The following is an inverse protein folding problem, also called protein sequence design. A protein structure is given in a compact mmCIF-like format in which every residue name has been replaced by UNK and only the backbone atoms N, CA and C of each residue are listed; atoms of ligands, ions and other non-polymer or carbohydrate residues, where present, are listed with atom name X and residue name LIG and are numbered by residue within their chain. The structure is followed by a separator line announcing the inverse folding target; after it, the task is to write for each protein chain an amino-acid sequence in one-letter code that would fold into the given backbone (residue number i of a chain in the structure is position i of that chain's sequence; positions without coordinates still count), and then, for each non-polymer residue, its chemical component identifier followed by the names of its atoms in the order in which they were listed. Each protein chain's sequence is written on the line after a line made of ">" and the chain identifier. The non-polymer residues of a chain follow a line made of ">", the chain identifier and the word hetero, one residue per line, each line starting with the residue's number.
data_IF_799575398923
#
_entry.id   IF_799575398923
#
_cell.length_a   1.000
_cell.length_b   1.000
_cell.length_c   1.000
_cell.angle_alpha   90.00
_cell.angle_beta   90.00
_cell.angle_gamma   90.00
#
_symmetry.space_group_name_H-M   'P 1'
#
loop_
_entity.id
_entity.type
_entity.pdbx_description
1 polymer ?
#
# COMPACT_ATOMS: atom_id res chain seq x y z
N UNK A 1 -22.99 -23.03 14.90
CA UNK A 1 -22.72 -21.49 13.81
C UNK A 1 -23.00 -20.35 14.54
N UNK A 2 -21.54 -19.53 14.43
CA UNK A 2 -21.60 -18.18 15.06
C UNK A 2 -21.78 -16.93 13.87
N UNK A 3 -23.05 -16.76 13.64
CA UNK A 3 -23.73 -15.99 12.47
C UNK A 3 -23.12 -14.45 13.00
N UNK A 4 -23.29 -14.22 14.38
CA UNK A 4 -23.16 -12.91 15.29
C UNK A 4 -21.36 -12.95 15.15
N UNK A 5 -20.71 -13.52 15.03
CA UNK A 5 -19.25 -13.29 14.53
C UNK A 5 -19.01 -13.12 13.40
N UNK A 6 -19.26 -13.92 12.23
CA UNK A 6 -19.35 -13.40 11.09
C UNK A 6 -19.90 -12.00 10.83
N UNK A 7 -21.08 -11.20 11.30
CA UNK A 7 -21.25 -9.62 11.39
C UNK A 7 -20.32 -8.90 12.22
N UNK A 8 -19.40 -9.43 12.86
CA UNK A 8 -18.69 -8.24 13.96
C UNK A 8 -17.41 -8.28 13.08
N UNK A 9 -16.67 -9.83 12.36
CA UNK A 9 -16.16 -9.49 11.75
C UNK A 9 -16.01 -8.94 10.02
N UNK A 10 -17.03 -8.92 9.43
CA UNK A 10 -17.53 -7.92 8.49
C UNK A 10 -17.66 -6.67 8.54
N UNK A 11 -17.97 -6.17 9.97
CA UNK A 11 -18.20 -4.78 10.00
C UNK A 11 -16.20 -4.57 10.59
N UNK A 12 -15.77 -5.10 11.26
CA UNK A 12 -13.96 -4.63 12.05
C UNK A 12 -13.31 -4.83 10.35
N UNK A 13 -13.59 -5.49 9.46
CA UNK A 13 -12.85 -6.04 7.96
C UNK A 13 -12.94 -4.94 7.20
N UNK A 14 -14.38 -4.32 7.09
CA UNK A 14 -14.60 -3.22 5.95
C UNK A 14 -14.12 -2.03 6.59
N UNK A 15 -14.09 -2.14 8.30
CA UNK A 15 -13.71 -0.62 8.74
C UNK A 15 -12.12 -0.25 8.62
N UNK A 16 -10.98 -1.61 8.71
CA UNK A 16 -9.96 -1.74 8.53
C UNK A 16 -9.57 -1.63 7.37
N UNK A 17 -10.43 -2.01 6.25
CA UNK A 17 -9.93 -1.52 5.04
C UNK A 17 -10.80 0.07 4.15
N UNK A 18 -10.84 0.91 5.13
CA UNK A 18 -11.75 1.96 5.13
C UNK A 18 -13.08 1.69 4.18
N UNK A 19 -13.86 0.90 3.89
CA UNK A 19 -14.65 0.99 2.70
C UNK A 19 -15.70 0.87 3.45
N UNK A 20 -16.75 1.78 2.14
CA UNK A 20 -18.35 1.77 2.82
C UNK A 20 -19.10 0.65 2.70
N UNK A 21 -20.02 0.71 2.50
CA UNK A 21 -21.46 -0.36 2.16
C UNK A 21 -21.30 -0.72 0.48
N UNK A 22 -21.28 0.58 0.08
CA UNK A 22 -21.77 0.88 -1.24
C UNK A 22 -20.43 0.08 -1.93
N UNK A 23 -18.66 0.45 -1.75
CA UNK A 23 -17.50 0.18 -1.99
C UNK A 23 -17.60 -1.49 -2.04
N UNK A 24 -18.09 -2.06 -1.05
CA UNK A 24 -17.95 -3.68 -1.01
C UNK A 24 -19.04 -4.04 -1.72
N UNK A 25 -20.39 -3.27 -2.69
CA UNK A 25 -20.93 -3.81 -3.60
C UNK A 25 -20.26 -3.28 -4.85
N UNK A 26 -19.68 -2.50 -4.97
CA UNK A 26 -19.13 -1.91 -6.40
C UNK A 26 -17.79 -2.50 -6.97
N UNK A 27 -16.79 -3.71 -5.58
CA UNK A 27 -16.15 -4.27 -5.93
C UNK A 27 -16.26 -6.22 -5.73
N UNK A 28 -18.14 -6.20 -6.15
CA UNK A 28 -18.92 -7.68 -6.39
C UNK A 28 -18.93 -8.07 -5.50
N UNK A 29 -19.25 -7.40 -4.17
CA UNK A 29 -19.83 -8.26 -2.74
C UNK A 29 -21.03 -7.53 -3.24
N UNK A 30 -22.07 -8.61 -1.94
CA UNK A 30 -23.32 -8.55 -1.57
C UNK A 30 -23.95 -6.89 -1.88
N UNK A 31 -25.24 -6.58 -1.80
CA UNK A 31 -25.83 -5.14 -2.24
C UNK A 31 -25.40 -5.01 -1.18
N UNK A 32 -26.22 -3.58 -1.16
CA UNK A 32 -25.87 -2.81 0.39
C UNK A 32 -26.76 -3.40 1.09
N UNK A 33 -28.11 -3.53 1.40
CA UNK A 33 -29.03 -4.13 2.21
C UNK A 33 -28.95 -5.36 2.29
N UNK A 34 -28.07 -6.81 1.82
CA UNK A 34 -27.75 -7.76 1.84
C UNK A 34 -26.23 -7.62 3.21
N UNK A 35 -25.35 -6.60 2.82
CA UNK A 35 -24.57 -6.27 3.52
C UNK A 35 -25.09 -5.83 4.53
N UNK A 36 -26.26 -4.95 4.97
CA UNK A 36 -26.50 -4.35 6.02
C UNK A 36 -26.97 -5.47 6.98
N UNK A 37 -28.19 -6.76 5.97
CA UNK A 37 -28.72 -7.71 6.83
C UNK A 37 -27.60 -8.19 7.75
N UNK A 38 -26.57 -8.46 6.71
CA UNK A 38 -25.50 -9.64 7.28
C UNK A 38 -24.61 -8.57 8.66
N UNK A 39 -24.45 -8.27 8.80
CA UNK A 39 -23.64 -6.84 9.53
C UNK A 39 -24.80 -7.03 10.45
N UNK A 40 -26.20 -6.66 10.63
CA UNK A 40 -26.91 -6.90 11.45
C UNK A 40 -27.35 -8.11 12.12
N UNK A 41 -26.31 -9.20 11.94
CA UNK A 41 -26.70 -10.78 12.23
C UNK A 41 -28.29 -11.46 11.81
N UNK A 42 -29.10 -10.67 10.39
CA UNK A 42 -30.39 -10.87 10.34
C UNK A 42 -30.46 -11.76 9.02
N UNK A 43 -29.09 -11.52 8.84
CA UNK A 43 -29.06 -13.08 7.12
C UNK A 43 -28.76 -14.16 8.15
N UNK A 44 -29.83 -14.90 7.66
CA UNK A 44 -29.93 -16.09 8.08
C UNK A 44 -29.32 -17.88 7.50
N UNK A 45 -28.83 -17.36 5.80
CA UNK A 45 -28.49 -18.28 5.27
C UNK A 45 -27.92 -17.57 4.32
N UNK A 46 -26.53 -17.83 3.90
CA UNK A 46 -26.04 -17.89 2.72
C UNK A 46 -25.32 -18.34 1.79
N UNK A 47 -25.68 -17.91 0.34
CA UNK A 47 -25.41 -19.43 -0.40
C UNK A 47 -23.67 -19.07 -0.81
N UNK A 48 -23.06 -20.37 -1.23
CA UNK A 48 -21.97 -20.19 -2.14
C UNK A 48 -21.31 -18.97 -2.11
N UNK A 49 -22.28 -18.80 -3.29
CA UNK A 49 -21.92 -17.38 -4.29
C UNK A 49 -21.85 -16.44 -3.70
N UNK A 50 -22.36 -16.08 -2.73
CA UNK A 50 -22.92 -14.99 -1.66
C UNK A 50 -21.44 -14.60 -0.91
N UNK A 51 -20.83 -15.97 -0.28
CA UNK A 51 -20.10 -16.28 0.99
C UNK A 51 -18.79 -15.94 -0.46
N UNK A 52 -18.16 -16.58 -1.48
CA UNK A 52 -17.43 -16.00 -2.39
C UNK A 52 -17.30 -14.44 -2.58
N UNK A 53 -18.59 -14.32 -2.99
CA UNK A 53 -18.58 -12.54 -3.13
C UNK A 53 -18.01 -11.33 -2.12
N UNK A 54 -18.70 -12.13 -1.03
CA UNK A 54 -17.99 -11.50 0.34
C UNK A 54 -16.62 -11.42 1.00
N UNK A 55 -16.02 -12.49 1.01
CA UNK A 55 -14.56 -12.97 0.68
C UNK A 55 -13.71 -12.01 -0.05
N UNK A 56 -13.94 -12.24 -1.12
CA UNK A 56 -13.29 -11.50 -2.06
C UNK A 56 -12.96 -9.65 -1.96
N UNK A 57 -14.62 -9.14 -1.64
CA UNK A 57 -14.75 -7.61 -1.53
C UNK A 57 -14.09 -7.28 -0.34
N UNK A 58 -14.07 -8.27 0.56
CA UNK A 58 -13.55 -8.27 2.23
C UNK A 58 -11.62 -8.51 2.23
N UNK A 59 -10.99 -9.41 0.77
CA UNK A 59 -9.94 -9.25 1.04
C UNK A 59 -9.35 -10.13 1.44
N UNK A 60 -10.79 -11.58 2.11
CA UNK A 60 -10.17 -12.85 2.58
C UNK A 60 -10.03 -14.06 1.40
N UNK A 61 -9.21 -14.99 2.31
CA UNK A 61 -8.92 -15.97 1.41
C UNK A 61 -10.35 -17.03 1.06
N UNK A 62 -10.38 -17.47 0.11
CA UNK A 62 -11.29 -18.39 0.32
C UNK A 62 -11.37 -19.33 1.37
N UNK A 63 -12.64 -19.27 1.98
CA UNK A 63 -13.17 -20.60 2.83
C UNK A 63 -13.25 -19.38 4.52
N UNK A 64 -12.74 -18.40 4.38
CA UNK A 64 -12.75 -18.42 5.69
C UNK A 64 -14.44 -17.61 6.16
N UNK A 65 -15.06 -17.11 5.33
CA UNK A 65 -16.22 -17.19 5.70
C UNK A 65 -16.94 -18.77 6.48
N UNK A 66 -16.94 -19.73 6.00
CA UNK A 66 -17.07 -20.93 6.23
C UNK A 66 -16.38 -21.02 7.75
N UNK A 67 -14.80 -20.69 8.09
CA UNK A 67 -14.09 -20.91 9.26
C UNK A 67 -14.78 -20.15 10.14
N UNK A 68 -15.14 -18.41 10.28
CA UNK A 68 -16.09 -17.60 10.87
C UNK A 68 -17.32 -18.20 11.57
N UNK A 69 -17.73 -19.10 10.80
CA UNK A 69 -19.09 -19.85 10.90
C UNK A 69 -18.70 -21.24 12.19
N UNK A 70 -17.82 -22.09 11.63
CA UNK A 70 -16.79 -22.76 12.43
C UNK A 70 -16.52 -22.11 13.79
N UNK A 71 -16.06 -20.94 14.04
CA UNK A 71 -15.97 -20.54 15.19
C UNK A 71 -13.90 -20.25 14.99
N UNK A 72 -13.30 -20.64 13.94
CA UNK A 72 -12.07 -20.22 13.75
C UNK A 72 -12.38 -18.56 13.07
N UNK A 73 -10.55 -17.78 13.01
CA UNK A 73 -10.41 -16.42 13.06
C UNK A 73 -10.79 -16.33 11.04
N UNK A 74 -10.93 -15.61 10.38
CA UNK A 74 -10.66 -15.18 9.23
C UNK A 74 -9.37 -15.16 8.95
N UNK A 75 -9.50 -15.13 7.89
CA UNK A 75 -7.84 -15.26 7.00
C UNK A 75 -7.85 -13.95 5.99
N UNK A 76 -7.19 -12.89 6.34
CA UNK A 76 -6.89 -11.66 5.70
C UNK A 76 -6.34 -12.36 4.36
N UNK A 77 -6.28 -12.00 3.11
CA UNK A 77 -5.60 -11.86 2.01
C UNK A 77 -4.95 -10.75 2.49
N UNK A 78 -3.31 -11.35 2.85
CA UNK A 78 -2.38 -9.83 3.15
C UNK A 78 -1.88 -9.87 1.67
N UNK A 79 -1.73 -8.77 1.66
CA UNK A 79 -0.78 -8.09 -0.57
C UNK A 79 0.03 -8.86 -0.99
N UNK A 80 0.15 -10.39 -0.13
CA UNK A 80 1.45 -11.33 -0.57
C UNK A 80 1.56 -12.04 -2.34
N UNK A 81 0.01 -11.71 -2.75
CA UNK A 81 -0.01 -12.53 -3.83
C UNK A 81 -0.89 -11.65 -4.69
N UNK A 82 -0.17 -10.45 -4.77
CA UNK A 82 -0.54 -9.38 -6.65
C UNK A 82 0.23 -8.86 -7.00
N UNK A 83 0.94 -9.34 -8.33
CA UNK A 83 2.48 -8.94 -8.81
C UNK A 83 1.52 -7.84 -9.19
N UNK A 84 2.29 -6.56 -8.75
CA UNK A 84 2.46 -5.01 -9.05
C UNK A 84 1.52 -4.13 -8.90
N UNK A 85 1.96 -3.66 -7.26
CA UNK A 85 0.97 -2.42 -7.21
C UNK A 85 1.66 -2.00 -5.25
N UNK A 86 2.33 -0.96 -5.72
CA UNK A 86 2.90 -0.63 -4.47
C UNK A 86 1.96 0.13 -3.49
N UNK A 87 0.90 -0.77 -2.82
CA UNK A 87 0.37 0.10 -1.90
C UNK A 87 1.59 0.70 -0.48
N UNK A 88 1.22 1.73 -0.59
CA UNK A 88 1.91 2.56 0.24
C UNK A 88 1.19 3.55 0.86
N UNK A 89 0.28 3.83 1.85
CA UNK A 89 0.44 4.81 2.90
C UNK A 89 -0.81 4.10 4.19
N UNK A 90 -1.05 4.34 5.53
CA UNK A 90 0.17 5.15 6.18
C UNK A 90 -0.18 4.23 7.61
N UNK A 91 1.00 4.14 8.43
CA UNK A 91 1.00 3.72 9.59
C UNK A 91 2.07 2.64 9.96
N UNK A 92 2.23 1.68 9.51
CA UNK A 92 3.29 0.24 9.91
C UNK A 92 5.01 0.56 9.51
N UNK A 93 5.82 0.21 9.22
CA UNK A 93 6.66 -0.31 9.44
C UNK A 93 6.88 -0.61 7.93
N UNK A 94 7.91 0.00 7.02
CA UNK A 94 7.71 -0.28 5.69
C UNK A 94 8.45 -1.86 5.72
N UNK A 95 7.44 -2.42 4.98
CA UNK A 95 8.09 -3.78 4.49
C UNK A 95 9.70 -3.78 4.03
N UNK A 96 10.40 -5.07 4.01
CA UNK A 96 12.01 -4.92 3.47
C UNK A 96 11.84 -5.16 2.09
N UNK A 97 10.91 -5.16 1.58
CA UNK A 97 10.62 -4.80 -0.48
C UNK A 97 10.13 -3.63 -0.57
N UNK A 98 9.52 -2.99 0.31
CA UNK A 98 9.30 -1.35 0.30
C UNK A 98 10.29 -0.92 0.55
N UNK A 99 11.34 -1.09 1.20
CA UNK A 99 12.33 -0.53 1.74
C UNK A 99 13.57 -0.59 0.69
N UNK A 100 13.90 -1.49 0.39
CA UNK A 100 14.67 -2.20 -0.71
C UNK A 100 14.58 -1.72 -2.11
N UNK A 101 12.97 -1.05 -1.96
CA UNK A 101 12.74 -0.77 -3.51
C UNK A 101 12.89 0.77 -3.22
N UNK A 102 12.70 1.35 -2.51
CA UNK A 102 12.90 2.54 -2.29
C UNK A 102 14.65 3.58 -2.00
N UNK A 103 15.40 2.42 -1.62
CA UNK A 103 16.64 2.60 -1.59
C UNK A 103 17.28 2.63 -3.05
N UNK A 104 16.42 1.73 -3.83
CA UNK A 104 17.05 1.44 -4.87
C UNK A 104 16.62 2.82 -6.47
N UNK A 105 15.60 3.14 -5.97
CA UNK A 105 14.78 4.21 -6.09
C UNK A 105 15.86 5.59 -6.25
N UNK A 106 16.29 5.42 -5.30
CA UNK A 106 17.29 6.82 -4.66
C UNK A 106 18.46 6.74 -5.14
N UNK A 107 19.06 5.99 -4.79
CA UNK A 107 20.37 5.55 -5.63
C UNK A 107 20.39 5.63 -7.00
N UNK A 108 19.39 5.49 -7.96
CA UNK A 108 19.27 5.36 -9.46
C UNK A 108 18.74 7.20 -9.63
N UNK A 109 18.54 8.05 -8.93
CA UNK A 109 18.13 9.36 -8.65
C UNK A 109 19.27 9.65 -8.66
N UNK A 110 20.13 9.59 -7.31
CA UNK A 110 21.58 10.09 -7.15
C UNK A 110 21.92 9.76 -8.55
N UNK A 111 22.25 8.28 -9.54
CA UNK A 111 23.31 8.76 -10.35
C UNK A 111 22.41 9.21 -11.72
N UNK A 112 21.30 9.63 -11.86
CA UNK A 112 20.94 10.57 -13.42
C UNK A 112 20.99 11.45 -12.58
N UNK A 113 21.42 12.09 -11.93
CA UNK A 113 21.73 13.75 -11.01
C UNK A 113 22.95 13.81 -11.78
N UNK A 114 23.78 12.58 -11.24
CA UNK A 114 25.35 12.76 -11.58
C UNK A 114 25.31 12.78 -13.68
N UNK A 115 24.73 11.83 -14.12
CA UNK A 115 25.04 11.56 -15.44
C UNK A 115 24.30 13.17 -16.53
N UNK A 116 23.02 13.63 -15.58
CA UNK A 116 22.90 14.68 -15.90
C UNK A 116 24.15 15.81 -15.80
N UNK A 117 24.63 16.07 -14.95
CA UNK A 117 25.69 17.11 -13.89
C UNK A 117 26.87 16.89 -15.67
N UNK A 118 26.91 15.69 -15.62
CA UNK A 118 28.26 15.61 -16.45
C UNK A 118 27.74 15.86 -18.03
N UNK A 119 26.61 15.97 -18.15
CA UNK A 119 26.27 16.65 -19.66
C UNK A 119 25.41 17.66 -19.87
N UNK A 120 25.27 18.92 -18.57
CA UNK A 120 24.81 19.71 -18.31
C UNK A 120 25.17 20.84 -19.62
N UNK A 121 26.22 21.05 -19.67
CA UNK A 121 26.84 21.92 -20.71
C UNK A 121 27.12 21.74 -22.23
N UNK A 122 26.22 20.81 -22.44
CA UNK A 122 26.27 20.53 -24.02
C UNK A 122 24.59 20.26 -24.15
N UNK A 123 23.79 20.35 -23.53
CA UNK A 123 22.49 20.63 -23.52
C UNK A 123 21.98 21.92 -23.74
N UNK A 124 20.79 22.29 -24.86
CA UNK A 124 20.19 23.65 -24.94
C UNK A 124 19.54 23.75 -23.51
N UNK A 125 19.79 25.15 -23.41
CA UNK A 125 19.48 25.73 -21.66
C UNK A 125 17.54 25.46 -21.60
N UNK A 126 16.91 25.06 -21.99
CA UNK A 126 15.72 25.28 -21.97
C UNK A 126 15.22 23.39 -21.77
N UNK A 127 15.80 22.85 -22.40
CA UNK A 127 16.39 20.93 -21.98
C UNK A 127 16.81 21.07 -20.71
N UNK A 128 17.77 21.29 -20.45
CA UNK A 128 18.36 21.79 -19.14
C UNK A 128 17.38 21.84 -17.79
N UNK A 129 16.52 22.86 -18.23
CA UNK A 129 15.55 23.77 -17.09
C UNK A 129 14.45 22.58 -16.33
N UNK A 130 13.96 22.09 -17.65
CA UNK A 130 13.06 21.24 -17.75
C UNK A 130 13.54 20.02 -17.07
N UNK A 131 14.57 19.54 -17.22
CA UNK A 131 15.04 17.80 -16.24
C UNK A 131 15.57 18.54 -15.30
N UNK A 132 16.04 19.55 -14.88
CA UNK A 132 16.63 19.98 -13.75
C UNK A 132 15.01 20.20 -12.56
N UNK A 133 14.33 20.98 -12.95
CA UNK A 133 12.76 20.81 -12.71
C UNK A 133 11.92 19.29 -12.14
N UNK A 134 12.30 18.26 -13.22
CA UNK A 134 12.16 17.23 -12.64
C UNK A 134 12.79 16.61 -11.96
N UNK A 135 14.14 16.64 -11.96
CA UNK A 135 15.13 15.88 -10.93
C UNK A 135 14.86 16.39 -9.22
N UNK A 136 14.75 17.63 -9.28
CA UNK A 136 14.37 18.03 -7.92
C UNK A 136 13.04 18.01 -7.39
N UNK A 137 12.04 17.75 -8.46
CA UNK A 137 10.82 16.89 -8.12
C UNK A 137 10.85 15.36 -7.61
N UNK A 138 11.59 15.24 -8.01
CA UNK A 138 11.73 13.21 -8.04
C UNK A 138 12.84 13.34 -6.77
N UNK A 139 13.65 14.01 -6.83
CA UNK A 139 14.77 14.54 -5.12
C UNK A 139 13.69 14.42 -3.89
N UNK A 140 12.65 15.38 -3.83
CA UNK A 140 11.61 15.28 -3.15
C UNK A 140 11.05 14.48 -2.56
N UNK A 141 10.20 14.03 -3.44
CA UNK A 141 9.38 12.52 -3.20
C UNK A 141 10.38 11.49 -2.72
N UNK A 142 11.21 11.11 -3.27
CA UNK A 142 12.54 10.27 -2.47
C UNK A 142 12.78 10.41 -0.64
N UNK A 143 13.01 11.67 -0.88
CA UNK A 143 13.46 12.32 0.35
C UNK A 143 12.31 11.91 1.38
N UNK A 144 11.37 12.94 1.19
CA UNK A 144 9.97 12.82 1.86
C UNK A 144 9.83 10.73 2.47
N UNK A 145 9.91 10.17 1.60
CA UNK A 145 9.99 8.66 1.45
C UNK A 145 11.08 7.92 2.63
N UNK A 146 12.35 8.58 2.39
CA UNK A 146 12.95 8.14 3.04
C UNK A 146 13.47 8.83 4.76
N UNK A 147 13.10 9.92 4.50
CA UNK A 147 12.80 10.65 6.05
C UNK A 147 11.66 9.99 6.78
N UNK A 148 10.58 9.68 6.14
CA UNK A 148 9.36 9.22 6.91
C UNK A 148 9.73 7.42 7.20
N UNK A 149 10.72 7.28 6.61
CA UNK A 149 11.06 5.91 7.14
C UNK A 149 11.87 5.53 8.35
N UNK A 150 13.15 6.66 8.06
CA UNK A 150 14.12 6.92 9.28
C UNK A 150 13.95 6.08 10.55
N UNK A 151 12.06 6.34 11.27
CA UNK A 151 12.03 6.03 12.58
C UNK A 151 12.02 4.48 12.45
N UNK A 152 12.57 3.23 11.31
CA UNK A 152 11.87 2.08 11.53
C UNK A 152 12.83 1.51 11.07
N UNK A 153 14.14 2.65 10.15
CA UNK A 153 14.95 2.03 10.01
C UNK A 153 16.12 1.16 11.61
N UNK A 154 17.03 0.92 11.50
CA UNK A 154 17.94 0.05 12.19
C UNK A 154 19.09 0.08 11.63
N UNK A 155 20.33 -0.15 12.63
CA UNK A 155 21.74 -0.49 12.02
C UNK A 155 22.17 0.21 10.65
N UNK A 156 22.44 -0.43 9.67
CA UNK A 156 23.34 0.31 8.21
C UNK A 156 22.26 0.75 7.67
N UNK A 157 21.04 0.23 7.66
CA UNK A 157 19.95 1.13 7.01
C UNK A 157 19.43 2.63 6.99
N UNK A 158 19.68 2.73 8.49
CA UNK A 158 19.71 3.93 9.10
C UNK A 158 21.01 4.88 8.59
N UNK A 159 21.90 4.45 8.87
CA UNK A 159 22.88 4.87 8.28
C UNK A 159 22.87 5.27 6.48
N UNK A 160 22.99 4.66 6.32
CA UNK A 160 22.34 4.56 4.44
C UNK A 160 21.69 5.44 4.28
N UNK A 161 20.23 5.52 4.49
CA UNK A 161 19.42 6.63 4.80
C UNK A 161 19.67 7.92 4.84
N UNK A 162 20.57 8.29 5.67
CA UNK A 162 21.23 9.82 6.22
C UNK A 162 22.14 9.72 4.91
N UNK A 163 22.92 9.13 4.73
CA UNK A 163 24.04 9.32 3.47
C UNK A 163 23.42 9.68 2.22
N UNK A 164 22.27 9.30 2.16
CA UNK A 164 21.60 9.07 0.35
C UNK A 164 21.08 10.18 0.69
N UNK A 165 20.24 10.85 1.99
CA UNK A 165 19.62 11.99 2.27
C UNK A 165 20.43 13.13 2.16
N UNK A 166 21.48 13.28 2.86
CA UNK A 166 22.89 14.18 2.16
C UNK A 166 23.06 14.23 0.77
N UNK A 167 23.49 13.51 0.10
CA UNK A 167 23.36 13.65 -1.18
C UNK A 167 22.33 13.88 -2.25
N UNK A 168 21.11 14.18 -1.65
CA UNK A 168 20.52 14.52 -2.48
C UNK A 168 19.74 16.09 -1.94
N UNK A 169 20.24 16.73 -0.95
CA UNK A 169 20.26 17.99 -0.32
C UNK A 169 21.64 18.86 -0.81
N UNK A 170 22.40 18.08 -1.18
CA UNK A 170 23.39 19.30 -1.99
C UNK A 170 23.23 20.05 -2.98
N UNK A 171 23.68 21.68 -2.28
CA UNK A 171 23.15 22.42 -3.32
C UNK A 171 23.98 22.18 -4.90
N UNK A 172 23.28 22.09 -5.86
CA UNK A 172 24.34 22.56 -7.23
C UNK A 172 25.10 23.80 -6.88
N UNK A 173 26.31 23.50 -7.43
CA UNK A 173 27.01 24.95 -7.31
C UNK A 173 27.18 25.10 -8.79
#
# INVERSE_FOLDING_TARGET
>A
MSWQRLADEIRRRRKQLGLTQADVYAQGGPSTETLRALENNRAGRLTVKLRRALERALQWEAGSVDAILDGRPPRPLDDTDAPGRPAERPGGPPSTTATQERFAMAERLVRMRQAFASHRDVMPLSAREDIESELTAAAQEVEEALVWMLPWLRGEQRADAIRILGRLNEPQS
#
